data_IF_734801342066
#
_entry.id   IF_734801342066
#
_cell.length_a   1.000
_cell.length_b   1.000
_cell.length_c   1.000
_cell.angle_alpha   90.00
_cell.angle_beta   90.00
_cell.angle_gamma   90.00
#
_symmetry.space_group_name_H-M   'P 1'
#
loop_
_entity.id
_entity.type
_entity.pdbx_description
1 polymer ?
#
# COMPACT_ATOMS: atom_id res chain seq x y z
N UNK A 1 6.52 -11.43 7.86
CA UNK A 1 5.17 -10.97 8.36
C UNK A 1 3.80 -10.55 8.24
N UNK A 2 4.71 -8.37 7.58
CA UNK A 2 3.73 -7.56 7.51
C UNK A 2 2.25 -8.36 6.04
N UNK A 3 3.39 -8.95 5.01
CA UNK A 3 2.19 -9.60 4.56
C UNK A 3 0.92 -10.72 4.40
N UNK A 4 1.42 -11.59 5.68
CA UNK A 4 1.04 -12.45 6.39
C UNK A 4 -0.29 -11.96 7.27
N UNK A 5 -0.39 -10.97 7.75
CA UNK A 5 -1.10 -10.46 9.14
C UNK A 5 -1.81 -9.30 7.87
N UNK A 6 -1.72 -8.75 6.94
CA UNK A 6 -2.61 -8.03 6.18
C UNK A 6 -3.70 -9.19 5.96
N UNK A 7 -2.97 -9.98 5.13
CA UNK A 7 -3.96 -10.87 4.50
C UNK A 7 -4.73 -12.01 5.22
N UNK A 8 -4.47 -12.01 6.24
CA UNK A 8 -5.44 -12.46 7.49
C UNK A 8 -6.53 -11.53 8.14
N UNK A 9 -6.35 -10.16 7.97
CA UNK A 9 -7.13 -8.88 8.39
C UNK A 9 -8.09 -9.04 7.25
N UNK A 10 -7.56 -8.96 6.04
CA UNK A 10 -8.08 -8.82 4.68
C UNK A 10 -9.35 -9.95 4.51
N UNK A 11 -8.99 -11.30 4.83
CA UNK A 11 -9.58 -13.03 4.89
C UNK A 11 -10.62 -12.83 5.95
N UNK A 12 -10.61 -11.93 7.38
CA UNK A 12 -11.58 -11.85 8.12
C UNK A 12 -12.54 -11.12 7.75
N UNK A 13 -11.88 -9.36 7.19
CA UNK A 13 -13.11 -8.61 7.02
C UNK A 13 -13.78 -8.91 5.75
N UNK A 14 -13.06 -9.57 4.90
CA UNK A 14 -14.04 -10.27 3.79
C UNK A 14 -15.41 -10.88 3.79
N UNK A 15 -14.50 -12.10 4.68
CA UNK A 15 -15.39 -12.86 5.28
C UNK A 15 -17.19 -12.27 5.94
N UNK A 16 -16.64 -11.80 7.13
CA UNK A 16 -17.49 -10.70 7.74
C UNK A 16 -18.09 -9.71 6.92
N UNK A 17 -17.61 -9.17 5.93
CA UNK A 17 -18.46 -8.40 5.28
C UNK A 17 -19.56 -9.33 3.95
N UNK A 18 -18.96 -10.09 3.69
CA UNK A 18 -19.92 -11.05 2.53
C UNK A 18 -20.81 -11.68 3.30
N UNK A 19 -20.77 -12.37 4.78
CA UNK A 19 -21.72 -12.86 5.58
C UNK A 19 -22.56 -12.12 6.35
N UNK A 20 -22.21 -11.35 6.87
CA UNK A 20 -23.27 -10.25 7.98
C UNK A 20 -23.06 -8.93 7.17
N UNK A 21 -22.37 -8.09 6.17
CA UNK A 21 -22.99 -7.22 5.17
C UNK A 21 -23.21 -7.05 3.81
N UNK A 22 -23.96 -7.63 3.34
CA UNK A 22 -24.07 -7.84 2.49
C UNK A 22 -25.06 -5.91 1.43
N UNK A 23 -25.31 -5.39 2.66
CA UNK A 23 -25.29 -4.23 2.25
C UNK A 23 -24.20 -3.30 2.07
N UNK A 24 -23.62 -3.62 2.38
CA UNK A 24 -22.12 -2.78 1.75
C UNK A 24 -21.78 -3.90 0.24
N UNK A 25 -21.70 -4.80 0.12
CA UNK A 25 -21.35 -5.49 -1.55
C UNK A 25 -22.65 -5.16 -2.52
N UNK A 26 -23.84 -4.90 -1.78
CA UNK A 26 -25.06 -4.64 -2.98
C UNK A 26 -25.44 -3.08 -3.00
N UNK A 27 -24.68 -2.43 -2.27
CA UNK A 27 -24.65 -0.93 -2.06
C UNK A 27 -24.52 -0.10 -3.78
N UNK A 28 -25.62 0.07 -4.17
CA UNK A 28 -26.30 0.83 -5.60
C UNK A 28 -25.42 2.40 -5.20
N UNK A 29 -24.93 2.69 -6.54
CA UNK A 29 -24.02 4.20 -6.75
C UNK A 29 -24.99 5.30 -6.37
N UNK A 30 -26.31 4.93 -6.73
CA UNK A 30 -27.07 5.34 -6.61
C UNK A 30 -28.07 6.37 -5.00
N UNK A 31 -27.90 5.27 -3.80
CA UNK A 31 -27.80 5.86 -2.83
C UNK A 31 -27.65 7.02 -2.54
N UNK A 32 -28.68 8.10 -2.20
CA UNK A 32 -28.63 9.46 -1.79
C UNK A 32 -27.86 9.38 -0.67
N UNK A 33 -27.94 8.40 -0.01
CA UNK A 33 -27.26 7.90 1.94
C UNK A 33 -25.85 8.13 1.85
N UNK A 34 -25.29 9.39 2.43
CA UNK A 34 -23.77 9.28 2.45
C UNK A 34 -23.37 7.98 3.27
N UNK A 35 -23.16 6.77 3.29
CA UNK A 35 -22.96 5.60 3.50
C UNK A 35 -21.63 5.61 3.54
N UNK A 36 -20.78 6.44 4.84
CA UNK A 36 -19.29 6.70 5.12
C UNK A 36 -18.87 5.18 5.04
N UNK A 37 -17.65 5.11 4.51
CA UNK A 37 -16.93 3.64 4.49
C UNK A 37 -16.82 3.42 6.02
N UNK A 38 -16.78 1.92 6.23
CA UNK A 38 -16.78 1.80 7.29
C UNK A 38 -15.40 1.44 8.12
N UNK A 39 -15.33 1.84 9.42
CA UNK A 39 -13.97 2.18 9.52
C UNK A 39 -12.95 1.12 9.28
N UNK A 40 -13.23 -0.35 9.58
CA UNK A 40 -12.82 -1.89 9.10
C UNK A 40 -12.08 -1.81 7.75
N UNK A 41 -12.89 -1.29 6.69
CA UNK A 41 -12.49 -1.47 5.66
C UNK A 41 -11.31 -0.25 5.44
N UNK A 42 -11.64 1.32 5.39
CA UNK A 42 -10.15 1.92 5.55
C UNK A 42 -9.31 1.87 6.59
N UNK A 43 -9.39 0.61 7.25
CA UNK A 43 -7.91 -0.19 8.24
C UNK A 43 -7.39 -0.74 6.64
N UNK A 44 -8.65 -1.69 6.25
CA UNK A 44 -7.85 -2.82 5.12
C UNK A 44 -6.86 -1.41 3.83
N UNK A 45 -7.51 -0.62 3.37
CA UNK A 45 -7.28 0.48 2.30
C UNK A 45 -5.57 0.65 3.43
N UNK A 46 -5.09 0.76 4.28
CA UNK A 46 -4.73 1.89 4.58
C UNK A 46 -3.48 0.52 5.03
N UNK A 47 -3.83 -0.86 5.53
CA UNK A 47 -2.85 -2.03 5.20
C UNK A 47 -2.46 -2.30 4.25
N UNK A 48 -2.88 -2.58 3.09
CA UNK A 48 -3.22 -2.52 1.73
C UNK A 48 -1.96 -1.84 1.53
N UNK A 49 -2.19 -0.40 1.49
CA UNK A 49 -1.10 0.60 1.17
C UNK A 49 0.29 0.50 1.62
N UNK A 50 0.02 0.19 2.84
CA UNK A 50 1.35 0.07 3.82
C UNK A 50 2.07 -1.40 3.21
N UNK A 51 1.50 -2.31 3.06
CA UNK A 51 1.85 -3.39 2.74
C UNK A 51 2.56 -3.72 1.43
N UNK A 52 1.92 -2.63 0.69
CA UNK A 52 2.43 -2.73 -1.07
C UNK A 52 3.80 -2.04 -1.62
N UNK A 53 3.58 -0.63 -0.35
CA UNK A 53 4.95 -0.08 -0.73
C UNK A 53 6.03 -0.57 0.32
N UNK A 54 5.97 -0.88 1.52
CA UNK A 54 6.88 -1.69 2.08
C UNK A 54 7.53 -2.64 1.82
N UNK A 55 6.50 -3.96 1.03
CA UNK A 55 7.46 -5.16 0.35
C UNK A 55 8.27 -4.87 -0.52
N UNK A 56 7.85 -4.03 -1.60
CA UNK A 56 8.39 -3.52 -2.75
C UNK A 56 9.64 -2.59 -2.34
N UNK A 57 9.87 -1.80 -1.49
CA UNK A 57 11.01 -1.16 -0.76
C UNK A 57 12.13 -2.47 -0.14
N UNK A 58 11.40 -2.66 0.77
CA UNK A 58 12.51 -3.92 1.46
C UNK A 58 13.32 -4.56 0.42
N UNK A 59 12.32 -5.19 -0.71
CA UNK A 59 13.02 -6.36 -1.40
C UNK A 59 14.34 -5.24 -2.39
N UNK A 60 14.10 -4.00 -2.71
CA UNK A 60 14.91 -3.46 -3.56
C UNK A 60 15.97 -2.92 -2.24
N UNK A 61 15.58 -2.79 -1.19
CA UNK A 61 16.99 -2.41 -0.48
C UNK A 61 17.75 -3.98 -0.09
N UNK A 62 17.10 -4.62 -0.28
CA UNK A 62 17.80 -6.02 0.92
C UNK A 62 18.80 -6.52 -0.60
N UNK A 63 18.26 -5.93 -1.78
CA UNK A 63 19.19 -6.81 -2.94
C UNK A 63 20.10 -5.63 -3.54
N UNK A 64 19.74 -4.26 -3.03
CA UNK A 64 20.80 -3.28 -3.45
C UNK A 64 21.25 -3.19 -2.24
N UNK A 65 21.44 -3.03 -1.48
CA UNK A 65 22.40 -2.76 -0.30
C UNK A 65 22.99 -3.53 0.67
N UNK A 66 22.39 -4.82 0.50
CA UNK A 66 22.87 -5.85 1.20
C UNK A 66 23.33 -7.15 0.23
N UNK A 67 24.44 -8.04 0.88
CA UNK A 67 24.95 -9.25 0.17
C UNK A 67 23.83 -10.19 0.13
N UNK A 68 22.58 -10.32 -0.60
CA UNK A 68 21.54 -11.55 -0.82
C UNK A 68 22.21 -13.41 -0.66
N UNK A 69 21.78 -13.47 0.48
CA UNK A 69 21.84 -15.06 0.83
C UNK A 69 21.23 -15.46 -0.12
N UNK A 70 21.51 -16.38 -0.91
CA UNK A 70 20.72 -17.66 -1.04
C UNK A 70 19.76 -18.75 -0.79
N UNK A 71 19.56 -18.09 0.65
CA UNK A 71 18.69 -19.33 1.22
C UNK A 71 17.30 -18.93 1.04
N UNK A 72 16.73 -20.48 1.21
CA UNK A 72 14.77 -20.11 1.21
C UNK A 72 14.72 -19.00 1.69
N UNK A 73 14.66 -19.15 2.90
CA UNK A 73 13.71 -17.98 3.89
C UNK A 73 14.06 -16.52 3.08
N UNK A 74 15.06 -15.84 2.67
CA UNK A 74 15.69 -14.98 2.24
C UNK A 74 14.85 -14.47 1.04
N UNK A 75 14.90 -15.87 0.02
CA UNK A 75 13.91 -15.46 -0.91
C UNK A 75 12.60 -15.46 -0.98
N UNK A 76 12.37 -16.19 -0.11
CA UNK A 76 10.77 -15.85 0.31
C UNK A 76 10.10 -14.75 0.98
N UNK A 77 11.05 -14.09 1.77
CA UNK A 77 10.86 -12.88 2.60
C UNK A 77 11.00 -11.36 1.67
N UNK A 78 11.66 -11.62 0.83
CA UNK A 78 12.00 -10.25 -0.12
C UNK A 78 11.61 -10.57 -1.68
N UNK A 79 11.74 -11.35 -2.60
CA UNK A 79 11.74 -11.65 -3.92
C UNK A 79 10.20 -12.38 -3.97
N UNK A 80 9.46 -13.23 -3.41
CA UNK A 80 8.81 -13.97 -3.39
C UNK A 80 7.25 -13.86 -3.03
N UNK A 81 7.64 -12.39 -1.83
CA UNK A 81 6.54 -11.66 -0.85
C UNK A 81 6.94 -10.71 -2.16
N UNK A 82 7.50 -10.36 -2.80
CA UNK A 82 6.80 -8.44 -3.66
C UNK A 82 6.21 -9.55 -4.96
N UNK A 83 6.77 -10.37 -5.40
CA UNK A 83 5.98 -10.87 -6.61
C UNK A 83 4.68 -10.95 -6.10
N UNK A 84 4.21 -11.44 -4.79
CA UNK A 84 2.85 -11.80 -4.52
C UNK A 84 2.03 -10.58 -4.36
N UNK A 85 2.48 -9.70 -3.88
CA UNK A 85 2.26 -8.65 -3.66
C UNK A 85 1.74 -7.57 -5.06
N UNK A 86 2.81 -7.56 -5.87
CA UNK A 86 2.19 -6.91 -7.17
C UNK A 86 1.58 -7.63 -7.69
N UNK A 87 1.29 -9.31 -7.74
CA UNK A 87 0.20 -9.85 -8.32
C UNK A 87 -1.16 -9.48 -7.52
N UNK A 88 -1.33 -9.46 -6.18
CA UNK A 88 -2.41 -8.97 -5.34
C UNK A 88 -2.67 -7.31 -5.88
N UNK A 89 -1.78 -6.72 -5.94
CA UNK A 89 -1.99 -5.08 -6.45
C UNK A 89 -3.33 -5.27 -7.79
N UNK A 90 -2.82 -5.90 -8.88
CA UNK A 90 -3.41 -6.22 -9.96
C UNK A 90 -4.71 -6.72 -9.57
N UNK A 91 -4.61 -8.05 -8.63
CA UNK A 91 -6.07 -8.81 -9.10
C UNK A 91 -6.86 -8.00 -8.02
N UNK A 92 -6.90 -7.59 -6.64
CA UNK A 92 -7.64 -6.85 -6.08
C UNK A 92 -8.24 -5.37 -6.18
N UNK A 93 -7.72 -4.65 -7.38
CA UNK A 93 -8.38 -3.94 -8.10
C UNK A 93 -8.56 -2.30 -6.94
N UNK A 94 -8.10 -2.46 -6.05
CA UNK A 94 -8.20 -1.38 -4.70
C UNK A 94 -7.81 0.27 -5.58
N UNK A 95 -8.14 0.77 -5.04
CA UNK A 95 -7.88 1.97 -5.87
C UNK A 95 -6.57 3.13 -4.94
N UNK A 96 -5.24 3.69 -5.25
CA UNK A 96 -4.43 4.71 -4.78
C UNK A 96 -4.64 5.29 -4.87
N UNK A 97 -4.33 6.29 -3.56
CA UNK A 97 -4.64 7.78 -3.43
C UNK A 97 -3.13 8.41 -3.27
N UNK A 98 -2.76 9.26 -4.02
CA UNK A 98 -1.13 10.16 -3.47
C UNK A 98 -1.00 10.13 -1.94
N UNK A 99 -2.15 11.28 -1.50
CA UNK A 99 -2.11 11.45 0.13
C UNK A 99 -1.67 10.24 0.91
N UNK A 100 -2.35 8.96 0.69
CA UNK A 100 -1.77 7.67 1.41
C UNK A 100 -0.49 7.54 1.55
N UNK A 101 0.28 8.19 0.83
CA UNK A 101 2.08 7.98 1.36
C UNK A 101 2.26 8.38 3.01
N UNK A 102 1.38 8.86 3.18
CA UNK A 102 1.70 8.80 4.76
C UNK A 102 1.76 7.85 6.01
N UNK A 103 1.19 6.74 5.35
CA UNK A 103 0.99 5.69 6.29
C UNK A 103 2.31 4.99 5.92
N UNK A 104 2.76 4.42 4.80
CA UNK A 104 3.79 4.00 4.71
C UNK A 104 4.79 4.53 5.40
N UNK A 105 4.86 6.04 5.10
CA UNK A 105 5.80 6.88 6.09
C UNK A 105 6.10 6.49 7.40
N UNK A 106 5.10 6.83 7.83
CA UNK A 106 4.62 6.46 9.71
C UNK A 106 5.44 5.02 10.09
N UNK A 107 5.35 4.10 9.12
CA UNK A 107 5.16 2.74 9.32
C UNK A 107 6.71 2.89 9.88
N UNK A 108 7.56 3.16 8.70
CA UNK A 108 9.43 3.44 8.53
C UNK A 108 9.71 4.22 9.37
N UNK A 109 9.04 5.51 10.32
CA UNK A 109 9.61 6.47 11.31
C UNK A 109 9.52 5.33 12.54
N UNK A 110 8.26 4.80 12.74
CA UNK A 110 8.00 3.80 13.44
C UNK A 110 9.37 2.68 13.95
N UNK A 111 9.37 1.58 12.66
CA UNK A 111 10.73 0.93 12.62
C UNK A 111 11.44 1.06 12.72
N UNK A 112 12.26 2.82 12.32
CA UNK A 112 13.71 3.31 12.75
C UNK A 112 13.91 3.12 14.71
N UNK A 113 12.52 3.74 15.02
CA UNK A 113 12.73 3.93 16.36
C UNK A 113 12.65 2.69 17.07
N UNK A 114 11.84 1.81 16.61
CA UNK A 114 12.23 -0.29 16.98
C UNK A 114 13.59 -0.21 16.84
N UNK A 115 14.95 0.13 15.62
CA UNK A 115 15.78 -0.05 15.46
C UNK A 115 16.76 0.30 16.72
N UNK A 116 16.82 1.17 16.86
CA UNK A 116 17.33 2.34 17.94
C UNK A 116 16.95 1.36 19.19
N UNK A 117 15.56 1.40 19.75
CA UNK A 117 15.06 0.53 21.23
C UNK A 117 16.27 -0.60 20.80
N UNK A 118 15.81 -1.53 19.44
CA UNK A 118 16.04 -2.86 19.77
C UNK A 118 17.76 -2.97 20.42
N UNK A 119 18.87 -2.18 19.49
CA UNK A 119 20.25 -2.51 19.51
C UNK A 119 20.67 -1.88 20.96
N UNK A 120 19.90 -0.70 21.44
CA UNK A 120 20.21 -0.07 22.34
C UNK A 120 19.94 -0.58 23.90
N UNK A 121 18.70 -1.50 23.71
CA UNK A 121 18.03 -2.59 24.56
C UNK A 121 18.41 -3.83 25.14
N UNK A 122 18.74 -4.57 23.84
CA UNK A 122 19.26 -6.08 23.37
C UNK A 122 21.20 -6.05 23.61
N UNK A 123 21.63 -6.55 23.12
CA UNK A 123 22.88 -6.91 23.44
C UNK A 123 23.76 -6.06 22.60
N UNK A 124 23.24 -5.20 22.23
CA UNK A 124 24.49 -4.01 21.33
C UNK A 124 24.61 -4.30 20.29
N UNK A 125 23.58 -5.44 19.65
CA UNK A 125 23.64 -6.51 17.49
C UNK A 125 22.66 -5.45 17.21
N UNK A 126 23.01 -4.57 15.51
CA UNK A 126 21.93 -4.38 15.03
C UNK A 126 21.64 -5.25 14.29
N UNK A 127 19.91 -4.95 14.16
CA UNK A 127 18.99 -5.93 13.60
C UNK A 127 19.71 -6.21 11.61
N UNK A 128 20.49 -5.52 11.18
CA UNK A 128 20.82 -5.09 9.67
C UNK A 128 21.94 -4.53 10.11
N UNK A 129 22.71 -4.69 8.97
CA UNK A 129 24.25 -3.45 8.83
C UNK A 129 23.72 -2.62 8.75
N UNK A 130 22.87 -2.35 7.83
CA UNK A 130 22.97 -0.64 7.66
C UNK A 130 21.90 -0.02 8.32
N UNK A 131 21.31 -0.51 9.66
CA UNK A 131 20.94 -0.11 10.70
C UNK A 131 21.55 0.01 11.88
N UNK A 132 23.42 -0.19 11.58
CA UNK A 132 23.79 -0.21 12.69
C UNK A 132 24.04 1.33 13.43
N UNK A 133 23.71 1.51 14.80
CA UNK A 133 23.39 3.04 15.20
C UNK A 133 24.40 2.99 16.20
N UNK A 134 25.49 2.08 15.81
CA UNK A 134 27.44 2.81 16.47
C UNK A 134 27.49 3.68 15.06
N UNK A 135 27.46 2.91 13.98
CA UNK A 135 27.74 3.76 12.63
C UNK A 135 26.37 5.19 12.47
N UNK A 136 26.05 5.80 13.48
CA UNK A 136 24.83 6.75 13.33
C UNK A 136 25.17 7.56 11.91
N UNK A 137 26.05 8.31 11.52
CA UNK A 137 25.96 8.82 10.42
C UNK A 137 25.82 7.87 9.45
N UNK A 138 26.28 7.27 8.82
CA UNK A 138 25.72 6.06 7.74
C UNK A 138 24.61 5.56 7.75
N UNK A 139 24.22 5.13 9.38
CA UNK A 139 22.76 4.95 9.24
C UNK A 139 21.83 5.61 8.89
N UNK A 140 21.84 7.18 9.71
CA UNK A 140 20.76 8.30 9.45
C UNK A 140 20.95 8.51 7.89
N UNK A 141 21.63 8.39 6.92
CA UNK A 141 21.87 8.53 5.47
C UNK A 141 20.85 7.32 4.66
N UNK A 142 21.23 6.08 5.37
CA UNK A 142 20.31 5.00 4.84
C UNK A 142 18.65 4.92 5.38
N UNK A 143 18.93 5.13 6.40
CA UNK A 143 16.98 6.08 6.92
C UNK A 143 16.38 6.60 6.47
N UNK A 144 16.90 8.06 6.30
CA UNK A 144 16.55 9.22 5.62
C UNK A 144 16.02 8.88 3.80
N UNK A 145 17.25 7.89 2.87
CA UNK A 145 17.18 8.23 1.66
C UNK A 145 15.80 7.21 1.59
N UNK A 146 16.12 5.78 2.26
CA UNK A 146 15.09 4.95 2.12
C UNK A 146 13.46 5.57 2.89
N UNK A 147 13.58 6.04 3.87
CA UNK A 147 12.20 6.84 4.42
C UNK A 147 11.66 7.71 3.53
N UNK A 148 12.26 8.88 3.25
CA UNK A 148 12.15 9.78 2.62
C UNK A 148 12.04 9.95 1.28
N UNK A 149 12.62 9.43 0.39
CA UNK A 149 12.83 9.09 -1.13
C UNK A 149 12.34 7.80 -1.20
N UNK A 150 12.36 6.63 -1.10
CA UNK A 150 12.20 5.09 -1.28
C UNK A 150 10.83 4.80 -1.20
N UNK A 151 10.23 5.54 -0.22
CA UNK A 151 8.70 5.30 0.39
C UNK A 151 8.22 6.01 -0.74
N UNK A 152 7.98 7.35 -0.87
CA UNK A 152 7.51 7.94 -2.06
C UNK A 152 7.57 7.70 -2.87
N UNK A 153 8.83 7.25 -3.89
CA UNK A 153 9.04 6.86 -5.25
C UNK A 153 8.08 5.21 -5.25
N UNK A 154 8.14 4.84 -4.41
CA UNK A 154 7.89 3.27 -4.86
C UNK A 154 6.14 3.69 -4.43
N UNK A 155 5.26 4.36 -3.71
CA UNK A 155 4.49 4.66 -3.45
C UNK A 155 3.56 5.26 -4.82
N UNK A 156 4.94 6.14 -5.69
CA UNK A 156 4.29 6.83 -6.59
C UNK A 156 4.33 6.16 -7.89
N UNK A 157 5.27 4.90 -7.73
CA UNK A 157 4.75 3.61 -9.03
C UNK A 157 3.54 3.15 -8.88
N UNK A 158 3.30 2.68 -7.63
CA UNK A 158 1.72 2.11 -7.23
C UNK A 158 0.63 3.11 -7.95
N UNK A 159 1.02 4.19 -7.40
CA UNK A 159 -0.20 5.49 -8.08
C UNK A 159 -0.21 5.29 -9.54
N UNK A 160 1.26 5.17 -10.35
CA UNK A 160 1.41 5.44 -11.90
C UNK A 160 0.17 4.03 -12.37
N UNK A 161 0.66 2.91 -12.15
CA UNK A 161 0.75 1.72 -12.04
C UNK A 161 -1.49 1.80 -12.08
N UNK A 162 -1.70 2.35 -10.88
CA UNK A 162 -3.48 2.95 -10.55
C UNK A 162 -3.91 3.70 -11.88
N UNK A 163 -3.32 4.47 -11.78
CA UNK A 163 -3.56 5.51 -12.82
C UNK A 163 -3.58 4.94 -14.83
N UNK A 164 -2.61 3.80 -14.61
CA UNK A 164 -2.83 2.94 -15.87
C UNK A 164 -3.80 2.55 -16.32
N UNK A 165 -4.22 1.71 -14.78
CA UNK A 165 -5.27 0.76 -15.36
C UNK A 165 -6.02 1.23 -15.37
N UNK A 166 -6.33 2.74 -14.92
CA UNK A 166 -7.71 3.27 -14.96
C UNK A 166 -8.28 4.27 -16.28
N UNK A 167 -6.90 4.28 -17.10
CA UNK A 167 -6.54 4.57 -18.58
C UNK A 167 -6.77 3.81 -19.46
N UNK A 168 -6.43 2.91 -19.00
CA UNK A 168 -6.31 1.47 -19.73
C UNK A 168 -8.19 0.72 -19.97
N UNK A 169 -8.67 0.63 -18.74
CA UNK A 169 -10.00 0.34 -18.62
C UNK A 169 -10.86 1.47 -19.43
N UNK A 170 -11.00 2.77 -19.31
CA UNK A 170 -11.63 3.87 -19.73
C UNK A 170 -11.86 3.82 -21.76
N UNK A 171 -9.90 3.54 -21.83
CA UNK A 171 -9.86 3.21 -23.17
C UNK A 171 -10.62 2.37 -23.95
N UNK A 172 -10.93 0.57 -23.10
CA UNK A 172 -11.44 -0.13 -22.95
C UNK A 172 -12.70 -0.35 -23.43
N UNK A 173 -13.15 0.69 -22.39
CA UNK A 173 -14.64 0.79 -22.32
C UNK A 173 -15.47 1.42 -23.82
N UNK A 174 -14.75 2.73 -23.63
CA UNK A 174 -15.10 4.31 -24.67
C UNK A 174 -15.21 3.22 -25.81
N UNK A 175 -14.12 2.41 -26.04
CA UNK A 175 -14.27 1.45 -27.68
C UNK A 175 -15.26 0.42 -27.43
N UNK A 176 -16.14 0.11 -26.17
CA UNK A 176 -16.93 -1.04 -26.65
C UNK A 176 -18.49 -0.20 -27.03
N UNK A 177 -18.74 1.14 -26.82
CA UNK A 177 -20.18 1.52 -26.99
C UNK A 177 -20.69 1.78 -25.69
N UNK A 178 -20.46 1.43 -24.46
CA UNK A 178 -21.00 1.18 -22.85
C UNK A 178 -20.70 2.71 -22.35
N UNK A 179 -21.36 3.69 -22.93
CA UNK A 179 -21.22 4.66 -22.01
C UNK A 179 -20.92 4.45 -19.98
N UNK A 180 -19.87 4.27 -20.16
CA UNK A 180 -19.90 4.10 -18.32
C UNK A 180 -19.53 5.26 -17.95
N UNK A 181 -20.67 5.78 -17.62
CA UNK A 181 -21.17 7.02 -16.46
C UNK A 181 -19.51 7.65 -16.10
N UNK A 182 -19.60 9.03 -16.35
CA UNK A 182 -19.03 9.93 -15.92
C UNK A 182 -19.08 10.17 -13.67
N UNK A 183 -18.54 9.47 -13.43
CA UNK A 183 -18.49 9.78 -12.41
C UNK A 183 -17.28 9.83 -11.14
N UNK A 184 -16.41 9.47 -11.98
CA UNK A 184 -14.76 9.50 -11.68
C UNK A 184 -14.29 10.85 -11.90
N UNK A 185 -14.13 11.66 -12.75
CA UNK A 185 -13.90 12.67 -12.87
C UNK A 185 -14.30 14.17 -11.49
N UNK A 186 -15.51 14.07 -10.78
CA UNK A 186 -15.93 14.52 -9.89
C UNK A 186 -15.78 14.52 -8.73
N UNK A 187 -15.04 12.99 -8.86
CA UNK A 187 -14.19 13.16 -6.90
C UNK A 187 -13.15 13.47 -7.50
N UNK A 188 -11.93 13.45 -8.60
CA UNK A 188 -10.72 13.95 -9.05
C UNK A 188 -10.88 15.75 -8.82
N UNK A 189 -11.51 16.20 -8.74
CA UNK A 189 -10.98 17.69 -8.41
C UNK A 189 -12.27 18.57 -7.62
N UNK A 190 -12.73 17.58 -6.47
CA UNK A 190 -13.49 18.25 -5.30
C UNK A 190 -14.10 19.32 -5.60
N UNK A 191 -15.02 19.42 -6.54
CA UNK A 191 -16.11 20.29 -6.99
C UNK A 191 -17.04 19.75 -6.27
N UNK A 192 -18.14 20.22 -5.18
CA UNK A 192 -19.52 20.04 -4.95
C UNK A 192 -20.31 20.98 -5.50
N UNK A 193 -21.02 21.09 -6.62
CA UNK A 193 -21.90 21.03 -7.16
C UNK A 193 -22.52 21.13 -8.54
N UNK A 194 -23.71 20.51 -8.49
CA UNK A 194 -24.84 20.83 -9.41
C UNK A 194 -24.16 21.44 -10.81
N UNK A 195 -25.21 20.01 -12.05
CA UNK A 195 -25.90 20.43 -12.94
C UNK A 195 -26.38 19.85 -13.72
N UNK A 196 -28.15 20.15 -13.17
CA UNK A 196 -29.33 19.20 -14.03
C UNK A 196 -28.81 19.67 -15.64
N UNK A 197 -29.37 19.00 -16.02
CA UNK A 197 -29.66 18.98 -17.35
C UNK A 197 -30.84 17.76 -18.23
N UNK A 198 -31.98 17.78 -18.19
CA UNK A 198 -32.53 16.73 -19.25
C UNK A 198 -32.56 15.57 -19.51
#
# INVERSE_FOLDING_TARGET
MLVGFYNLVDFIVTLYVHVRRSDIVHLSPKSDNKDQMPWYIKLLWILFEINNSISVLITIAFYGLLTPTGDPTSIEKHAINSVYVLLSFFVCAKPVRLLHVIYPLVIGVIYVIFSVIYQVGGDGAAIYPVLDWDQAGTTIIYVVVLTCIGVPVVHMAFFAMYQLRIFIHDKCCAKSGVQCYTEQTAIRNGESGVTSYM
#
